data_IF_392740471882
#
_entry.id   IF_392740471882
#
_cell.length_a   1.000
_cell.length_b   1.000
_cell.length_c   1.000
_cell.angle_alpha   90.00
_cell.angle_beta   90.00
_cell.angle_gamma   90.00
#
_symmetry.space_group_name_H-M   'P 1'
#
loop_
_entity.id
_entity.type
_entity.pdbx_description
1 polymer ?
#
# COMPACT_ATOMS: atom_id res chain seq x y z
N UNK A 1 -11.59 28.53 -1.44
CA UNK A 1 -11.58 27.95 -0.07
C UNK A 1 -10.66 26.48 -0.18
N UNK A 2 -9.72 26.23 0.80
CA UNK A 2 -9.03 25.46 1.25
C UNK A 2 -10.02 24.28 1.51
N UNK A 3 -10.19 23.41 0.81
CA UNK A 3 -10.80 22.28 1.26
C UNK A 3 -9.71 21.54 2.62
N UNK A 4 -10.34 21.49 3.88
CA UNK A 4 -9.98 20.85 4.74
C UNK A 4 -10.06 19.49 4.75
N UNK A 5 -9.70 18.50 4.99
CA UNK A 5 -9.46 16.72 5.16
C UNK A 5 -9.05 16.90 7.36
N UNK A 6 -9.49 16.00 7.39
CA UNK A 6 -9.29 15.52 9.10
C UNK A 6 -8.83 14.28 8.93
N UNK A 7 -7.52 14.60 9.34
CA UNK A 7 -6.38 13.05 9.38
C UNK A 7 -7.63 11.44 10.12
N UNK A 8 -8.17 11.61 10.96
CA UNK A 8 -8.61 10.81 11.44
C UNK A 8 -9.81 10.33 10.61
N UNK A 9 -10.15 11.23 10.39
CA UNK A 9 -11.70 10.55 9.69
C UNK A 9 -11.42 10.07 8.46
N UNK A 10 -10.47 10.40 7.68
CA UNK A 10 -9.93 10.01 5.78
C UNK A 10 -9.44 8.58 6.48
N UNK A 11 -8.46 8.40 7.64
CA UNK A 11 -7.89 7.36 7.75
C UNK A 11 -8.92 5.96 8.69
N UNK A 12 -9.94 6.76 9.08
CA UNK A 12 -11.08 6.06 9.94
C UNK A 12 -12.34 5.07 7.99
N UNK A 13 -12.14 6.09 6.94
CA UNK A 13 -12.61 5.63 6.21
C UNK A 13 -12.14 5.03 5.15
N UNK A 14 -10.45 4.83 4.80
CA UNK A 14 -10.05 4.38 4.19
C UNK A 14 -9.50 2.98 4.59
N UNK A 15 -9.90 3.06 6.00
CA UNK A 15 -9.26 1.37 6.82
C UNK A 15 -10.55 0.40 6.79
N UNK A 16 -12.18 1.30 6.29
CA UNK A 16 -13.26 0.48 6.01
C UNK A 16 -13.48 -0.46 4.41
N UNK A 17 -12.28 -0.44 3.76
CA UNK A 17 -12.04 -0.90 2.27
C UNK A 17 -11.09 -2.03 2.79
N UNK A 18 -11.89 -3.37 2.89
CA UNK A 18 -11.23 -4.29 3.01
C UNK A 18 -10.08 -4.73 1.82
N UNK A 19 -8.97 -3.90 1.14
CA UNK A 19 -8.57 -4.26 0.17
C UNK A 19 -7.10 -4.93 0.75
N UNK A 20 -7.18 -6.03 1.13
CA UNK A 20 -6.54 -7.51 0.98
C UNK A 20 -5.95 -7.60 -0.06
N UNK A 21 -4.17 -7.59 0.20
CA UNK A 21 -3.51 -8.18 -1.19
C UNK A 21 -3.81 -8.56 -2.15
N UNK A 22 -4.63 -9.61 -1.94
CA UNK A 22 -4.65 -10.53 -2.33
C UNK A 22 -6.17 -10.76 -3.06
N UNK A 23 -7.04 -9.73 -2.56
CA UNK A 23 -8.40 -8.78 -3.31
C UNK A 23 -8.17 -7.50 -3.91
N UNK A 24 -9.12 -7.24 -4.51
CA UNK A 24 -9.17 -5.60 -5.47
C UNK A 24 -9.08 -4.46 -4.57
N UNK A 25 -8.00 -3.90 -5.07
CA UNK A 25 -7.79 -2.83 -4.52
C UNK A 25 -8.74 -1.49 -5.03
N UNK A 26 -9.13 -2.04 -6.17
CA UNK A 26 -9.95 -0.52 -6.92
C UNK A 26 -10.89 -0.34 -6.35
N UNK A 27 -11.63 -0.25 -5.37
CA UNK A 27 -12.54 0.58 -4.90
C UNK A 27 -11.86 1.27 -3.98
N UNK A 28 -11.34 1.52 -3.08
CA UNK A 28 -10.21 2.30 -2.34
C UNK A 28 -9.59 3.36 -2.88
N UNK A 29 -8.58 2.68 -4.21
CA UNK A 29 -8.28 3.71 -5.11
C UNK A 29 -9.13 4.56 -5.83
N UNK A 30 -10.07 4.28 -6.15
CA UNK A 30 -10.81 5.39 -6.80
C UNK A 30 -11.50 6.57 -5.68
N UNK A 31 -11.60 5.95 -4.58
CA UNK A 31 -11.99 6.84 -3.86
C UNK A 31 -11.04 7.80 -4.08
N UNK A 32 -9.83 7.12 -3.31
CA UNK A 32 -8.74 8.32 -3.51
C UNK A 32 -8.44 9.29 -4.45
N UNK A 33 -8.92 8.61 -5.66
CA UNK A 33 -8.48 9.44 -6.85
C UNK A 33 -9.82 10.67 -7.02
N UNK A 34 -11.21 9.96 -6.60
CA UNK A 34 -11.88 11.29 -6.24
C UNK A 34 -11.74 12.58 -5.26
N UNK A 35 -10.82 11.83 -3.86
CA UNK A 35 -10.34 12.96 -2.72
C UNK A 35 -9.35 14.03 -3.60
N UNK A 36 -8.31 13.41 -4.20
CA UNK A 36 -6.88 14.12 -4.99
C UNK A 36 -7.58 14.61 -6.29
N UNK A 37 -8.72 14.77 -6.98
CA UNK A 37 -8.98 15.42 -7.70
C UNK A 37 -10.10 16.82 -7.41
N UNK A 38 -10.78 16.30 -5.93
CA UNK A 38 -11.24 17.53 -5.24
C UNK A 38 -10.56 18.37 -5.08
N UNK A 39 -9.04 17.89 -4.50
CA UNK A 39 -8.07 19.09 -4.13
C UNK A 39 -7.42 19.73 -5.20
N UNK A 40 -7.29 19.45 -6.50
CA UNK A 40 -6.90 19.84 -7.45
C UNK A 40 -6.22 18.88 -8.07
N UNK A 41 -5.54 17.67 -7.90
CA UNK A 41 -4.54 17.12 -8.51
C UNK A 41 -4.74 16.80 -9.84
N UNK A 42 -4.20 16.74 -10.73
CA UNK A 42 -4.26 15.78 -12.11
C UNK A 42 -3.88 14.18 -11.17
N UNK A 43 -5.07 13.44 -11.80
CA UNK A 43 -4.63 11.59 -11.34
C UNK A 43 -4.50 11.12 -12.47
N UNK A 44 -3.34 10.36 -12.78
CA UNK A 44 -3.46 9.57 -13.38
C UNK A 44 -3.40 7.90 -13.12
N UNK A 45 -4.83 7.18 -13.49
CA UNK A 45 -4.75 6.19 -13.24
C UNK A 45 -3.84 4.92 -14.20
N UNK A 46 -3.91 3.91 -13.31
CA UNK A 46 -3.00 2.95 -14.13
C UNK A 46 -3.71 1.08 -13.13
N UNK A 47 -4.36 0.65 -14.08
CA UNK A 47 -5.40 -0.69 -13.79
C UNK A 47 -4.32 -1.49 -14.38
N UNK A 48 -4.29 -2.67 -14.16
CA UNK A 48 -3.76 -3.73 -14.12
C UNK A 48 -4.42 -5.06 -13.47
N UNK A 49 -4.18 -6.29 -13.70
CA UNK A 49 -4.56 -7.76 -13.17
C UNK A 49 -3.64 -8.11 -12.70
N UNK A 50 -3.67 -9.00 -11.93
CA UNK A 50 -2.50 -9.81 -11.12
C UNK A 50 -2.34 -11.22 -11.72
N UNK A 51 -1.12 -12.10 -11.22
CA UNK A 51 -1.04 -13.16 -11.90
C UNK A 51 -2.47 -14.28 -11.80
N UNK A 52 -3.07 -13.68 -10.81
CA UNK A 52 -4.82 -14.61 -10.01
C UNK A 52 -5.64 -13.83 -10.61
N UNK A 53 -5.38 -13.10 -12.12
CA UNK A 53 -6.65 -12.31 -12.59
C UNK A 53 -7.75 -11.12 -11.94
N UNK A 54 -7.01 -11.56 -10.55
CA UNK A 54 -7.75 -9.94 -9.86
C UNK A 54 -7.57 -8.77 -10.51
N UNK A 55 -8.32 -7.58 -10.30
CA UNK A 55 -8.25 -6.49 -10.26
C UNK A 55 -7.66 -5.37 -9.97
N UNK A 56 -6.62 -4.55 -10.51
CA UNK A 56 -5.78 -4.21 -9.24
C UNK A 56 -5.89 -2.22 -9.96
N UNK A 57 -5.33 -1.55 -9.27
CA UNK A 57 -5.02 0.01 -9.75
C UNK A 57 -4.42 0.44 -9.08
N UNK A 58 -3.41 1.47 -9.15
CA UNK A 58 -2.54 2.04 -9.01
C UNK A 58 -2.90 3.85 -9.50
N UNK A 59 -2.00 4.64 -8.66
CA UNK A 59 -2.30 6.19 -9.23
C UNK A 59 -1.62 6.67 -8.72
N UNK A 60 -0.88 7.43 -9.75
CA UNK A 60 -0.09 9.29 -9.56
C UNK A 60 -0.75 10.23 -9.40
N UNK A 61 -0.82 10.98 -8.79
CA UNK A 61 -1.25 12.36 -8.69
C UNK A 61 -0.29 13.28 -8.35
N UNK A 62 -0.67 14.33 -9.04
CA UNK A 62 0.50 15.73 -9.09
C UNK A 62 -0.58 17.04 -9.14
N UNK A 63 0.05 17.78 -7.98
CA UNK A 63 -0.68 19.05 -7.90
C UNK A 63 0.75 20.22 -8.29
N UNK A 64 0.72 21.13 -8.89
CA UNK A 64 1.43 22.15 -9.42
C UNK A 64 1.77 22.07 -11.18
N UNK A 65 2.77 22.28 -11.61
CA UNK A 65 3.14 22.80 -13.22
C UNK A 65 3.54 21.34 -13.51
N UNK A 66 3.42 21.09 -14.73
CA UNK A 66 4.26 19.98 -15.40
C UNK A 66 5.30 20.01 -15.62
N UNK A 67 6.26 20.16 -14.63
CA UNK A 67 8.13 19.88 -15.01
C UNK A 67 8.86 18.55 -14.32
N UNK A 68 9.77 18.94 -14.89
CA UNK A 68 10.51 17.68 -13.91
C UNK A 68 10.89 17.85 -13.01
N UNK A 69 11.18 16.91 -11.76
CA UNK A 69 11.43 16.74 -10.39
C UNK A 69 10.12 16.73 -9.45
N UNK A 70 10.34 17.96 -8.57
CA UNK A 70 9.50 17.94 -6.98
C UNK A 70 9.48 16.92 -6.06
N UNK A 71 8.40 16.79 -5.38
CA UNK A 71 8.37 15.66 -4.02
C UNK A 71 7.33 14.81 -4.40
N UNK A 72 7.46 13.89 -3.93
CA UNK A 72 6.55 12.92 -3.80
C UNK A 72 6.25 12.24 -2.35
N UNK A 73 4.85 12.11 -1.76
CA UNK A 73 4.78 10.96 -0.97
C UNK A 73 4.20 9.69 -1.44
N UNK A 74 4.72 8.55 -1.00
CA UNK A 74 4.66 7.62 -1.52
C UNK A 74 4.06 6.47 -0.42
N UNK A 75 3.12 5.97 -0.97
CA UNK A 75 2.01 4.77 0.17
C UNK A 75 1.53 3.80 -0.72
N UNK A 76 1.15 3.07 -0.16
CA UNK A 76 0.31 1.51 -0.95
C UNK A 76 -1.10 1.77 0.03
N UNK A 77 -2.31 1.24 -0.70
CA UNK A 77 -3.67 0.99 0.05
C UNK A 77 -3.96 -0.35 0.14
N UNK A 78 -2.96 -1.25 0.07
CA UNK A 78 -3.38 -2.76 0.13
C UNK A 78 -3.10 -2.91 1.69
N UNK A 79 -3.38 -4.00 2.41
CA UNK A 79 -3.22 -4.05 3.74
C UNK A 79 -2.86 -5.87 3.72
N UNK A 80 -2.18 -6.49 4.83
CA UNK A 80 -2.29 -8.09 5.18
C UNK A 80 -3.65 -8.29 5.42
N UNK A 81 -4.02 -9.97 5.59
CA UNK A 81 -4.89 -10.38 6.00
C UNK A 81 -5.24 -9.82 7.62
N UNK A 82 -6.32 -9.59 8.31
CA UNK A 82 -6.52 -9.21 9.84
C UNK A 82 -6.19 -10.16 10.59
N UNK A 83 -6.11 -11.56 10.41
CA UNK A 83 -5.73 -12.53 11.18
C UNK A 83 -7.14 -13.32 11.93
N UNK A 84 -6.81 -13.55 13.22
CA UNK A 84 -8.55 -14.43 13.70
C UNK A 84 -9.01 -13.60 14.35
N UNK A 85 -10.17 -13.65 14.88
CA UNK A 85 -11.18 -12.77 14.92
C UNK A 85 -10.81 -12.23 16.48
N UNK A 86 -10.55 -13.14 17.27
CA UNK A 86 -10.05 -13.42 18.54
C UNK A 86 -9.07 -12.42 18.87
N UNK A 87 -7.97 -12.34 17.58
CA UNK A 87 -6.75 -10.94 18.04
C UNK A 87 -7.37 -9.44 17.86
N UNK A 88 -8.24 -9.42 17.94
CA UNK A 88 -8.94 -7.66 17.55
C UNK A 88 -10.29 -7.53 18.69
N UNK A 89 -10.22 -6.38 19.45
CA UNK A 89 -11.27 -5.96 20.20
C UNK A 89 -12.77 -5.49 19.55
N UNK A 90 -12.72 -6.08 18.27
CA UNK A 90 -14.13 -5.55 17.15
C UNK A 90 -13.42 -5.69 16.12
N UNK A 91 -14.43 -5.27 14.89
CA UNK A 91 -14.53 -5.30 13.35
C UNK A 91 -12.80 -4.68 13.01
N UNK A 92 -11.64 -5.65 12.82
CA UNK A 92 -10.41 -4.55 12.33
C UNK A 92 -10.48 -3.57 11.29
N UNK A 93 -11.63 -3.89 10.41
CA UNK A 93 -11.99 -3.05 9.29
C UNK A 93 -12.78 -1.76 9.67
N UNK A 94 -13.14 -1.39 11.06
CA UNK A 94 -13.70 -0.64 11.47
C UNK A 94 -13.16 -0.05 12.73
N UNK A 95 -12.48 1.42 12.41
CA UNK A 95 -10.95 2.60 13.12
C UNK A 95 -12.31 2.35 14.40
N UNK A 96 -11.76 1.88 15.61
CA UNK A 96 -11.36 2.64 17.11
C UNK A 96 -10.60 3.60 17.51
N UNK A 97 -10.99 5.04 17.77
CA UNK A 97 -10.30 5.19 19.03
C UNK A 97 -10.33 5.15 20.55
N UNK A 98 -8.91 4.70 21.06
CA UNK A 98 -8.85 4.56 22.54
C UNK A 98 -7.75 5.11 23.10
N UNK A 99 -7.14 5.91 24.24
CA UNK A 99 -5.92 6.22 24.51
C UNK A 99 -5.39 7.28 23.72
N UNK A 100 -5.77 7.73 22.71
CA UNK A 100 -5.03 8.74 21.59
C UNK A 100 -4.80 7.78 20.74
N UNK A 101 -5.06 6.66 20.47
CA UNK A 101 -4.34 5.95 19.19
C UNK A 101 -5.64 5.14 18.37
N UNK A 102 -5.32 4.95 17.07
CA UNK A 102 -6.08 4.41 16.26
C UNK A 102 -5.94 3.16 16.24
N UNK A 103 -6.91 1.93 16.27
CA UNK A 103 -6.99 1.11 16.47
C UNK A 103 -7.53 0.20 14.76
N UNK A 104 -6.95 -0.56 13.76
CA UNK A 104 -7.55 -1.43 12.82
C UNK A 104 -6.81 -2.05 12.11
N UNK A 105 -6.87 -2.68 11.12
CA UNK A 105 -5.79 -2.93 9.87
C UNK A 105 -5.61 -2.00 9.10
N UNK A 106 -4.47 -1.98 9.13
CA UNK A 106 -3.76 -0.88 7.99
C UNK A 106 -4.36 0.55 8.55
N UNK A 107 -4.43 0.88 9.64
CA UNK A 107 -4.39 2.01 10.24
C UNK A 107 -2.74 2.49 10.86
N UNK A 108 -2.29 1.99 10.72
CA UNK A 108 -0.59 2.01 10.75
C UNK A 108 0.19 1.95 9.78
N UNK A 109 -0.01 0.73 9.12
CA UNK A 109 0.57 0.08 7.53
C UNK A 109 -0.62 -0.01 6.93
N UNK A 110 -0.41 0.88 5.55
CA UNK A 110 -0.05 2.10 5.81
C UNK A 110 -1.26 3.42 5.20
N UNK A 111 -2.32 2.97 5.77
CA UNK A 111 -3.75 3.93 5.13
C UNK A 111 -3.57 5.37 6.01
N UNK A 112 -3.03 5.31 7.28
CA UNK A 112 -2.79 6.54 8.17
C UNK A 112 -1.96 7.23 8.01
N UNK A 113 -0.88 6.60 7.95
CA UNK A 113 0.22 7.72 7.15
C UNK A 113 -0.12 8.10 5.03
N UNK A 114 -0.74 7.65 4.48
CA UNK A 114 -1.44 8.09 3.36
C UNK A 114 -2.31 8.94 3.62
N UNK A 115 -3.40 8.80 4.64
CA UNK A 115 -4.44 9.99 4.53
C UNK A 115 -3.27 11.13 5.90
N UNK A 116 -2.66 11.36 6.38
CA UNK A 116 -1.49 11.96 6.67
C UNK A 116 -0.96 12.91 5.11
N UNK A 117 -0.55 11.87 4.47
CA UNK A 117 0.11 12.95 3.50
C UNK A 117 -0.74 13.36 2.57
N UNK A 118 -2.15 12.94 3.14
CA UNK A 118 -3.17 13.62 1.47
C UNK A 118 -3.31 14.92 2.57
N UNK A 119 -3.48 15.09 4.03
CA UNK A 119 -3.97 16.04 4.66
C UNK A 119 -2.97 17.39 4.49
N UNK A 120 -1.72 16.69 4.54
CA UNK A 120 -0.47 17.49 4.51
C UNK A 120 -0.51 18.36 3.11
N UNK A 121 -0.62 17.73 2.04
CA UNK A 121 -0.83 18.23 0.68
C UNK A 121 -2.30 19.56 0.56
N UNK A 122 -3.00 19.09 1.55
CA UNK A 122 -4.56 19.66 1.60
C UNK A 122 -3.63 21.50 1.88
N UNK A 123 -2.88 21.69 2.44
CA UNK A 123 -2.70 23.11 2.97
C UNK A 123 -1.95 23.86 1.76
N UNK A 124 -1.84 23.37 0.53
CA UNK A 124 -1.33 24.10 -0.69
C UNK A 124 -2.01 24.27 -1.85
N UNK A 125 -2.26 25.05 -2.29
CA UNK A 125 -2.83 25.27 -3.58
C UNK A 125 -1.48 25.37 -5.12
N UNK A 126 -1.95 24.95 -6.05
CA UNK A 126 -0.85 24.30 -7.20
C UNK A 126 -0.50 25.55 -7.22
N UNK A 127 -0.80 27.02 -7.53
CA UNK A 127 0.01 28.12 -7.65
C UNK A 127 1.07 28.39 -6.19
N UNK A 128 1.20 27.63 -5.30
CA UNK A 128 1.77 28.23 -4.41
C UNK A 128 3.00 27.37 -4.02
N UNK A 129 3.29 26.37 -5.26
CA UNK A 129 4.38 25.33 -4.88
C UNK A 129 5.29 26.12 -6.51
N UNK A 130 6.58 26.00 -5.99
CA UNK A 130 7.90 26.06 -7.05
C UNK A 130 8.03 25.02 -7.67
N UNK A 131 7.91 23.87 -6.95
CA UNK A 131 8.08 22.43 -7.26
C UNK A 131 7.01 21.49 -7.52
N UNK A 132 6.49 21.11 -8.52
CA UNK A 132 5.22 20.05 -8.37
C UNK A 132 5.36 19.05 -7.01
N UNK A 133 4.11 18.48 -6.07
CA UNK A 133 3.95 17.78 -5.26
C UNK A 133 3.04 16.48 -5.95
N UNK A 134 3.60 15.94 -5.45
CA UNK A 134 2.98 13.76 -5.67
C UNK A 134 2.44 13.12 -4.93
N UNK A 135 1.37 12.96 -4.91
CA UNK A 135 1.05 11.57 -3.97
C UNK A 135 0.97 10.54 -4.81
N UNK A 136 1.68 9.16 -4.70
CA UNK A 136 1.62 7.65 -5.57
C UNK A 136 0.76 7.11 -4.45
N UNK A 137 0.22 6.08 -4.86
CA UNK A 137 -0.90 5.05 -4.36
C UNK A 137 -0.27 4.06 -4.84
N UNK A 138 0.09 3.17 -4.13
CA UNK A 138 0.54 1.58 -5.08
C UNK A 138 -0.36 0.66 -4.59
N UNK A 139 -0.83 -0.60 -4.97
CA UNK A 139 -0.85 -2.03 -4.47
C UNK A 139 -0.07 -3.01 -4.52
N UNK A 140 -0.26 -4.15 -3.86
CA UNK A 140 0.66 -5.27 -3.98
C UNK A 140 1.51 -5.11 -3.10
N UNK A 141 1.85 -3.87 -2.05
CA UNK A 141 3.18 -3.73 -1.82
C UNK A 141 3.54 -4.60 -0.35
N UNK A 142 2.60 -5.42 0.23
CA UNK A 142 2.51 -6.72 0.98
C UNK A 142 3.04 -7.73 0.34
N UNK A 143 2.93 -7.85 -1.09
CA UNK A 143 3.33 -9.52 -1.48
C UNK A 143 4.09 -9.33 -2.68
N UNK A 144 4.43 -8.66 -3.17
CA UNK A 144 5.27 -8.61 -4.70
C UNK A 144 5.58 -6.83 -5.05
N UNK A 145 5.19 -6.44 -4.97
CA UNK A 145 5.42 -4.41 -5.05
C UNK A 145 4.99 -4.68 -6.62
N UNK A 146 3.72 -4.99 -7.20
CA UNK A 146 3.55 -4.91 -8.45
C UNK A 146 3.03 -3.99 -8.71
N UNK A 147 2.36 -3.11 -8.26
CA UNK A 147 1.63 -1.85 -8.42
C UNK A 147 2.72 -0.89 -8.46
N UNK A 148 3.74 -1.00 -7.62
CA UNK A 148 5.55 0.32 -7.75
C UNK A 148 5.57 -0.15 -9.35
N UNK A 149 6.03 -1.42 -9.91
CA UNK A 149 6.14 -1.64 -11.39
C UNK A 149 5.60 -1.23 -12.17
N UNK A 150 3.84 -1.19 -11.91
CA UNK A 150 3.40 -0.39 -13.34
C UNK A 150 3.68 1.01 -13.17
N UNK A 151 3.89 1.47 -12.12
CA UNK A 151 4.22 3.60 -11.81
C UNK A 151 5.67 3.75 -12.80
N UNK A 152 6.66 3.02 -12.58
CA UNK A 152 7.43 2.57 -12.93
C UNK A 152 7.56 2.78 -14.46
N UNK A 153 6.93 1.32 -14.95
CA UNK A 153 6.97 1.27 -16.49
C UNK A 153 6.13 1.94 -17.16
N UNK A 154 4.51 2.54 -16.66
CA UNK A 154 3.41 2.91 -17.25
C UNK A 154 3.33 4.37 -16.95
N UNK A 155 3.43 5.06 -15.95
CA UNK A 155 3.23 6.18 -15.50
C UNK A 155 3.82 7.23 -16.36
N UNK A 156 2.98 8.64 -17.19
CA UNK A 156 3.61 9.30 -17.72
C UNK A 156 3.79 10.38 -16.86
N UNK A 157 3.07 10.61 -15.01
CA UNK A 157 3.78 11.80 -14.23
C UNK A 157 4.78 11.25 -13.90
N UNK A 158 4.72 9.77 -13.50
CA UNK A 158 6.63 9.17 -12.52
C UNK A 158 7.72 9.80 -13.69
N UNK A 159 7.45 9.90 -15.44
CA UNK A 159 8.72 10.50 -15.96
C UNK A 159 8.82 11.84 -15.33
N UNK A 160 8.05 12.32 -15.29
CA UNK A 160 8.76 13.88 -14.54
C UNK A 160 8.99 13.85 -13.11
N UNK A 161 8.50 13.29 -12.27
CA UNK A 161 8.94 12.97 -11.05
C UNK A 161 9.97 12.09 -10.44
N UNK A 162 10.27 11.41 -11.25
CA UNK A 162 12.03 10.32 -10.93
C UNK A 162 13.11 11.30 -11.07
N UNK A 163 13.02 12.59 -11.44
CA UNK A 163 13.89 13.39 -11.31
C UNK A 163 14.10 14.60 -9.95
N UNK A 164 13.12 13.80 -8.88
CA UNK A 164 12.75 14.43 -7.80
C UNK A 164 12.80 13.48 -6.48
N UNK A 165 12.55 14.36 -5.49
CA UNK A 165 12.88 13.05 -4.41
C UNK A 165 11.35 12.70 -3.53
N UNK A 166 11.94 11.54 -3.58
CA UNK A 166 10.51 10.52 -2.82
C UNK A 166 10.69 10.34 -1.26
N UNK A 167 9.45 10.80 -0.46
CA UNK A 167 9.01 9.74 1.06
C UNK A 167 8.12 8.78 0.35
N UNK A 168 8.84 7.63 1.36
CA UNK A 168 8.23 6.18 1.18
C UNK A 168 7.56 6.41 2.96
N UNK A 169 5.75 6.55 2.64
CA UNK A 169 5.45 7.20 3.92
C UNK A 169 4.98 5.88 5.12
N UNK A 170 5.98 5.22 5.32
CA UNK A 170 5.90 4.08 6.10
C UNK A 170 6.57 4.60 7.28
N UNK A 171 5.33 3.46 8.39
CA UNK A 171 5.53 3.83 9.72
C UNK A 171 6.68 3.39 10.47
N UNK A 172 7.51 4.38 10.13
CA UNK A 172 9.21 4.11 10.97
C UNK A 172 9.51 4.87 12.26
N UNK A 173 8.25 4.80 12.94
CA UNK A 173 8.15 5.97 14.53
C UNK A 173 8.56 7.87 14.02
N UNK A 174 8.76 8.09 12.84
CA UNK A 174 9.37 9.51 12.77
C UNK A 174 10.41 9.19 12.37
N UNK A 175 11.33 8.27 11.98
CA UNK A 175 13.24 8.49 12.45
C UNK A 175 13.10 8.34 10.56
N UNK A 176 14.23 8.82 10.04
CA UNK A 176 14.31 8.34 8.61
C UNK A 176 15.26 7.60 8.58
N UNK A 177 14.72 6.69 7.25
CA UNK A 177 14.95 5.42 6.79
C UNK A 177 15.72 5.34 5.62
N UNK A 178 17.00 5.27 5.30
CA UNK A 178 17.68 5.48 3.66
C UNK A 178 18.03 4.31 2.88
N UNK A 179 17.90 3.40 4.00
CA UNK A 179 17.69 1.95 3.73
C UNK A 179 17.35 0.33 4.48
N UNK A 180 17.14 -0.47 3.59
CA UNK A 180 16.45 -1.35 4.35
C UNK A 180 16.84 -2.33 3.56
N UNK A 181 16.80 -3.83 4.18
CA UNK A 181 16.88 -5.26 3.95
C UNK A 181 16.70 -5.33 2.42
N UNK A 182 16.99 -6.55 1.68
CA UNK A 182 16.38 -7.42 0.71
C UNK A 182 15.75 -8.35 1.22
N UNK A 183 14.52 -8.92 0.69
CA UNK A 183 13.64 -10.51 1.15
C UNK A 183 13.96 -11.05 0.11
N UNK A 184 14.41 -12.77 0.38
CA UNK A 184 14.31 -13.45 -0.52
C UNK A 184 13.23 -14.48 0.03
N UNK A 185 12.33 -15.18 -0.99
CA UNK A 185 11.48 -16.28 -0.32
C UNK A 185 12.12 -17.11 -1.51
N UNK A 186 12.06 -18.90 -0.16
CA UNK A 186 12.51 -19.93 -0.59
C UNK A 186 11.60 -20.74 -1.09
N UNK A 187 10.91 -21.83 -1.49
CA UNK A 187 10.07 -22.90 -1.22
C UNK A 187 10.80 -24.44 -1.07
N UNK A 188 10.80 -24.90 -0.33
CA UNK A 188 11.66 -26.03 -0.72
C UNK A 188 10.33 -27.40 -0.40
N UNK A 189 10.44 -28.06 -1.45
CA UNK A 189 9.39 -29.16 -1.36
C UNK A 189 10.03 -30.32 -1.38
N UNK A 190 9.59 -31.16 -0.02
CA UNK A 190 10.08 -32.76 -0.10
C UNK A 190 8.96 -33.63 -0.28
N UNK A 191 9.40 -35.19 -1.29
CA UNK A 191 8.52 -35.77 -1.87
C UNK A 191 8.57 -37.04 -0.57
N UNK A 192 7.26 -37.76 -0.16
CA UNK A 192 7.63 -39.33 0.06
C UNK A 192 6.62 -40.01 -0.55
N UNK A 193 6.55 -41.26 0.35
CA UNK A 193 6.07 -42.43 -0.49
C UNK A 193 4.93 -42.97 0.60
N UNK A 194 3.88 -43.20 1.17
CA UNK A 194 3.29 -43.09 1.71
C UNK A 194 3.23 -44.95 1.59
N UNK A 195 3.26 -45.60 2.60
CA UNK A 195 3.07 -47.14 3.19
C UNK A 195 2.21 -47.18 4.67
N UNK A 196 2.14 -48.90 4.38
CA UNK A 196 1.73 -49.22 5.87
C UNK A 196 2.57 -49.20 6.71
N UNK A 197 2.38 -48.70 8.19
CA UNK A 197 3.43 -48.73 8.93
C UNK A 197 4.41 -49.92 9.60
N UNK A 198 4.04 -51.17 9.08
CA UNK A 198 4.43 -52.23 9.53
C UNK A 198 5.61 -52.87 8.20
N UNK A 199 5.38 -51.91 7.12
CA UNK A 199 6.54 -52.14 5.78
C UNK A 199 7.22 -51.09 6.05
N UNK A 200 8.79 -51.57 5.56
CA UNK A 200 9.87 -50.60 5.37
C UNK A 200 9.83 -49.96 3.98
N UNK A 201 8.16 -49.83 3.30
CA UNK A 201 8.42 -49.42 1.72
C UNK A 201 8.22 -47.95 2.17
N UNK A 202 8.50 -47.33 3.23
CA UNK A 202 7.57 -46.12 2.69
C UNK A 202 8.89 -44.90 2.72
N UNK A 203 8.83 -44.01 2.58
CA UNK A 203 9.83 -42.72 2.52
C UNK A 203 8.58 -41.37 3.17
N UNK A 204 9.81 -41.10 4.62
CA UNK A 204 8.59 -39.89 5.29
C UNK A 204 9.36 -39.10 4.54
N UNK A 205 9.07 -37.66 4.23
CA UNK A 205 9.19 -36.63 3.51
C UNK A 205 9.90 -35.73 4.19
N UNK A 206 9.36 -36.02 6.15
CA UNK A 206 9.78 -34.61 6.18
C UNK A 206 11.54 -34.89 7.06
N UNK A 207 11.58 -36.45 7.12
CA UNK A 207 13.12 -37.00 7.26
C UNK A 207 13.83 -36.86 5.98
N UNK A 208 13.56 -36.66 5.16
CA UNK A 208 13.96 -35.87 3.92
C UNK A 208 14.92 -34.49 4.11
N UNK A 209 14.23 -33.81 4.42
CA UNK A 209 14.54 -32.14 4.83
C UNK A 209 15.72 -32.07 6.29
N UNK A 210 15.70 -33.07 7.06
CA UNK A 210 16.85 -33.05 7.75
C UNK A 210 18.06 -33.72 7.07
N UNK A 211 19.33 -32.38 7.48
CA UNK A 211 20.73 -32.77 6.69
C UNK A 211 21.09 -33.81 7.59
#
# INVERSE_FOLDING_TARGET
>A
TIMKIDVIELTAELVRYESISRATNVPVTRHLAKVLRALGFKVEMLPYTDAAGVAKLTIVARLGRAEKGGLSLMSHDDVVPAGPADDWTGNPFQVREHGGKLYGRGACDMKGPLAASICAACGFAAGDLRQPLYIVVTSDEEINALGAREVVDRSKLFADLRHGYGVICEPTGLKVVHAHKGSLGLTITSKGRAAHTSSLKGVNANLKMIP
#
